data_IF_524875213358
#
_entry.id   IF_524875213358
#
_cell.length_a   1.000
_cell.length_b   1.000
_cell.length_c   1.000
_cell.angle_alpha   90.00
_cell.angle_beta   90.00
_cell.angle_gamma   90.00
#
_symmetry.space_group_name_H-M   'P 1'
#
loop_
_entity.id
_entity.type
_entity.pdbx_description
1 polymer ?
#
# COMPACT_ATOMS: atom_id res chain seq x y z
N UNK A 1 13.71 -19.53 -13.76
CA UNK A 1 13.35 -19.33 -12.89
C UNK A 1 11.68 -19.87 -12.08
N UNK A 2 11.35 -20.99 -11.84
CA UNK A 2 10.13 -21.55 -11.62
C UNK A 2 9.26 -20.44 -10.44
N UNK A 3 8.01 -19.32 -10.40
CA UNK A 3 7.80 -18.83 -9.63
C UNK A 3 6.91 -19.53 -8.73
N UNK A 4 7.52 -19.95 -7.47
CA UNK A 4 6.03 -20.30 -6.60
C UNK A 4 5.13 -20.20 -6.53
N UNK A 5 4.28 -20.83 -7.09
CA UNK A 5 2.58 -21.07 -6.73
C UNK A 5 2.39 -19.67 -5.39
N UNK A 6 2.23 -18.51 -5.48
CA UNK A 6 1.86 -17.73 -4.34
C UNK A 6 -0.07 -17.79 -4.65
N UNK A 7 -0.50 -18.75 -3.83
CA UNK A 7 -1.71 -19.34 -3.65
C UNK A 7 -2.96 -18.02 -3.19
N UNK A 8 -3.78 -17.22 -3.85
CA UNK A 8 -4.74 -16.15 -3.31
C UNK A 8 -6.32 -16.87 -3.59
N UNK A 9 -7.01 -16.39 -2.38
CA UNK A 9 -8.17 -16.53 -2.18
C UNK A 9 -9.27 -15.94 -3.18
N UNK A 10 -10.64 -16.57 -4.14
CA UNK A 10 -11.39 -16.13 -4.78
C UNK A 10 -12.56 -16.50 -5.23
N UNK A 11 -13.98 -16.04 -5.28
CA UNK A 11 -15.05 -16.50 -6.43
C UNK A 11 -14.97 -17.56 -7.07
N UNK A 12 -13.59 -17.09 -7.99
CA UNK A 12 -13.47 -18.09 -9.46
C UNK A 12 -12.47 -19.13 -9.14
N UNK A 13 -12.11 -19.33 -7.83
CA UNK A 13 -10.86 -20.46 -7.73
C UNK A 13 -11.18 -21.66 -7.36
N UNK A 14 -10.91 -22.47 -8.01
CA UNK A 14 -11.71 -24.30 -7.21
C UNK A 14 -10.96 -24.22 -6.23
N UNK A 15 -12.06 -24.30 -5.19
CA UNK A 15 -11.99 -25.11 -3.77
C UNK A 15 -12.22 -25.92 -3.39
N UNK A 16 -10.83 -26.38 -3.07
CA UNK A 16 -10.74 -27.67 -2.33
C UNK A 16 -11.36 -27.67 -1.07
N UNK A 17 -11.11 -28.64 -0.34
CA UNK A 17 -11.19 -29.04 1.14
C UNK A 17 -10.60 -27.66 2.00
N UNK A 18 -9.54 -27.75 1.77
CA UNK A 18 -8.44 -26.76 2.36
C UNK A 18 -8.08 -25.66 1.61
N UNK A 19 -7.86 -25.25 0.60
CA UNK A 19 -7.46 -24.13 -0.35
C UNK A 19 -8.56 -23.86 -1.53
N UNK A 20 -8.13 -22.60 -1.52
CA UNK A 20 -8.37 -21.98 -3.29
C UNK A 20 -7.38 -22.10 -4.21
N UNK A 21 -7.56 -22.12 -5.53
CA UNK A 21 -6.26 -22.48 -6.22
C UNK A 21 -6.99 -21.63 -7.36
N UNK A 22 -6.35 -20.52 -7.77
CA UNK A 22 -6.55 -19.59 -8.77
C UNK A 22 -5.85 -20.01 -10.07
N UNK A 23 -6.96 -20.51 -11.07
CA UNK A 23 -6.25 -21.12 -12.48
C UNK A 23 -5.51 -19.97 -13.41
N UNK A 24 -5.80 -18.86 -13.40
CA UNK A 24 -5.83 -17.37 -14.15
C UNK A 24 -4.55 -16.60 -13.06
N UNK A 25 -3.42 -16.82 -13.34
CA UNK A 25 -2.82 -16.02 -12.44
C UNK A 25 -2.11 -14.89 -12.93
N UNK A 26 -2.50 -14.81 -14.66
CA UNK A 26 -1.19 -13.30 -15.21
C UNK A 26 -1.89 -11.93 -14.67
N UNK A 27 -2.96 -12.44 -14.43
CA UNK A 27 -4.46 -11.31 -14.92
C UNK A 27 -4.04 -10.44 -13.00
N UNK A 28 -3.08 -10.90 -12.38
CA UNK A 28 -2.19 -10.67 -11.07
C UNK A 28 -0.74 -10.13 -10.83
N UNK A 29 0.25 -11.03 -11.71
CA UNK A 29 1.52 -10.71 -11.79
C UNK A 29 1.74 -9.33 -13.06
N UNK A 30 2.50 -9.02 -12.88
CA UNK A 30 2.74 -8.41 -13.71
C UNK A 30 3.09 -8.77 -14.71
N UNK A 31 3.39 -8.39 -16.51
CA UNK A 31 4.05 -9.00 -17.60
C UNK A 31 5.38 -8.79 -17.36
N UNK A 32 6.04 -9.63 -18.06
CA UNK A 32 7.74 -9.89 -17.61
C UNK A 32 8.24 -8.71 -18.38
N UNK A 33 9.63 -7.97 -18.21
CA UNK A 33 10.07 -6.53 -18.79
C UNK A 33 9.05 -5.93 -18.61
N UNK A 34 7.37 -5.34 -18.21
CA UNK A 34 6.53 -4.19 -17.99
C UNK A 34 6.97 -3.39 -18.22
N UNK A 35 8.56 -2.42 -17.69
CA UNK A 35 8.89 -1.33 -17.60
C UNK A 35 9.51 -0.98 -19.09
N UNK A 36 9.90 -1.77 -19.83
CA UNK A 36 10.83 -1.89 -20.88
C UNK A 36 10.16 -1.67 -21.87
N UNK A 37 9.00 -2.51 -22.24
CA UNK A 37 8.25 -2.78 -23.27
C UNK A 37 6.68 -1.57 -23.36
N UNK A 38 6.87 -1.29 -21.90
CA UNK A 38 5.22 -0.56 -22.57
C UNK A 38 5.82 1.06 -22.18
N UNK A 39 5.35 1.80 -22.90
CA UNK A 39 4.96 3.47 -22.46
C UNK A 39 4.00 3.73 -20.81
N UNK A 40 4.95 4.38 -20.61
CA UNK A 40 4.81 4.37 -18.90
C UNK A 40 3.08 5.02 -18.65
N UNK A 41 2.56 5.73 -19.30
CA UNK A 41 1.45 6.24 -19.09
C UNK A 41 0.64 4.57 -19.04
N UNK A 42 0.76 3.52 -19.82
CA UNK A 42 0.32 2.39 -19.64
C UNK A 42 0.84 1.36 -18.74
N UNK A 43 1.93 1.42 -18.38
CA UNK A 43 2.41 0.83 -16.99
C UNK A 43 1.63 1.10 -15.64
N UNK A 44 1.81 2.43 -15.76
CA UNK A 44 0.45 3.21 -14.60
C UNK A 44 -0.76 2.31 -14.40
N UNK A 45 -1.37 2.21 -15.89
CA UNK A 45 -2.64 2.13 -16.08
C UNK A 45 -2.83 0.34 -15.61
N UNK A 46 -1.84 -0.33 -16.07
CA UNK A 46 -1.41 -1.72 -15.44
C UNK A 46 -1.46 -1.70 -14.26
N UNK A 47 -0.53 -1.67 -13.38
CA UNK A 47 -0.10 -1.79 -12.02
C UNK A 47 -1.36 -1.44 -11.81
N UNK A 48 -2.10 -0.13 -11.92
CA UNK A 48 -3.55 0.07 -11.39
C UNK A 48 -4.57 -1.06 -11.45
N UNK A 49 -4.73 -1.45 -12.53
CA UNK A 49 -5.61 -2.45 -12.71
C UNK A 49 -5.57 -3.88 -11.66
N UNK A 50 -3.99 -3.94 -11.57
CA UNK A 50 -4.05 -5.04 -10.79
C UNK A 50 -3.88 -4.71 -9.52
N UNK A 51 -3.10 -3.76 -8.90
CA UNK A 51 -3.35 -3.57 -7.61
C UNK A 51 -5.33 -3.37 -7.10
N UNK A 52 -6.31 -3.07 -7.99
CA UNK A 52 -7.64 -3.06 -8.01
C UNK A 52 -8.06 -5.01 -8.11
N UNK A 53 -7.69 -5.66 -8.77
CA UNK A 53 -7.61 -7.22 -8.67
C UNK A 53 -7.49 -7.66 -7.75
N UNK A 54 -6.52 -7.27 -6.61
CA UNK A 54 -6.37 -7.85 -5.58
C UNK A 54 -7.23 -7.55 -4.51
N UNK A 55 -8.38 -6.87 -4.72
CA UNK A 55 -9.46 -6.60 -3.51
C UNK A 55 -9.99 -7.56 -2.61
N UNK A 56 -9.96 -8.52 -3.88
CA UNK A 56 -10.67 -9.76 -3.05
C UNK A 56 -9.71 -10.37 -2.04
N UNK A 57 -8.86 -10.24 -2.33
CA UNK A 57 -7.81 -11.02 -1.53
C UNK A 57 -7.12 -10.68 -0.25
N UNK A 58 -7.34 -9.52 -0.19
CA UNK A 58 -6.66 -8.41 1.05
C UNK A 58 -7.74 -8.91 2.38
N UNK A 59 -9.09 -9.43 2.02
CA UNK A 59 -9.87 -8.93 3.36
C UNK A 59 -10.56 -9.84 3.00
N UNK A 60 -11.87 -10.75 3.78
CA UNK A 60 -13.05 -11.00 3.86
C UNK A 60 -13.87 -10.03 3.97
N UNK A 61 -13.83 -9.44 5.05
CA UNK A 61 -14.37 -8.10 5.37
C UNK A 61 -14.67 -6.63 4.20
N UNK A 62 -16.19 -6.39 3.80
CA UNK A 62 -16.44 -5.44 3.14
C UNK A 62 -15.42 -3.95 3.15
N UNK A 63 -15.40 -3.78 4.71
CA UNK A 63 -15.46 -2.33 5.28
C UNK A 63 -13.53 -2.59 5.05
N UNK A 64 -12.60 -3.57 4.86
CA UNK A 64 -11.48 -3.46 4.43
C UNK A 64 -11.28 -3.18 3.28
N UNK A 65 -11.49 -4.10 2.53
CA UNK A 65 -11.75 -4.56 0.84
C UNK A 65 -12.09 -2.77 0.37
N UNK A 66 -12.82 -1.73 0.75
CA UNK A 66 -13.10 -0.76 0.40
C UNK A 66 -12.00 0.21 0.71
N UNK A 67 -11.88 0.48 2.20
CA UNK A 67 -10.65 1.05 2.87
C UNK A 67 -9.34 0.70 1.56
N UNK A 68 -9.12 -0.40 1.18
CA UNK A 68 -7.98 -1.00 0.10
C UNK A 68 -8.51 -0.10 -1.01
N UNK A 69 -9.36 -0.06 -1.79
CA UNK A 69 -9.11 0.37 -2.89
C UNK A 69 -9.37 1.92 -2.99
N UNK A 70 -10.19 2.33 -1.73
CA UNK A 70 -10.39 4.28 -1.56
C UNK A 70 -8.57 4.69 -1.55
N UNK A 71 -7.64 3.50 -0.97
CA UNK A 71 -6.40 4.16 -0.96
C UNK A 71 -5.60 3.76 -1.88
N UNK A 72 -5.74 2.57 -2.63
CA UNK A 72 -5.39 2.78 -4.05
C UNK A 72 -5.47 3.68 -5.03
N UNK A 73 -6.92 4.16 -4.64
CA UNK A 73 -7.70 5.46 -5.83
C UNK A 73 -6.82 6.32 -6.13
N UNK A 74 -6.62 6.81 -4.53
CA UNK A 74 -5.82 8.18 -3.93
C UNK A 74 -4.38 8.08 -4.07
N UNK A 75 -3.36 6.96 -4.38
CA UNK A 75 -1.87 6.49 -4.21
C UNK A 75 -2.23 7.27 -6.16
N UNK A 76 -2.76 6.25 -6.62
CA UNK A 76 -2.59 6.43 -8.61
C UNK A 76 -2.67 7.98 -9.00
N UNK A 77 -4.24 8.40 -8.05
CA UNK A 77 -4.86 9.03 -8.99
C UNK A 77 -4.07 10.83 -8.42
N UNK A 78 -4.33 11.36 -7.12
CA UNK A 78 -3.89 12.34 -6.26
C UNK A 78 -2.88 12.28 -5.25
N UNK A 79 -1.89 11.20 -4.50
CA UNK A 79 -0.90 11.44 -4.04
C UNK A 79 0.19 11.91 -4.95
N UNK A 80 1.02 13.06 -4.18
CA UNK A 80 2.19 12.99 -4.62
C UNK A 80 3.36 13.26 -3.76
N UNK A 81 3.65 11.84 -4.33
CA UNK A 81 4.42 11.06 -3.33
C UNK A 81 6.16 12.00 -2.54
N UNK A 82 6.02 13.18 -3.73
CA UNK A 82 7.50 13.41 -3.41
C UNK A 82 7.33 14.84 -2.56
N UNK A 83 6.11 15.58 -2.73
CA UNK A 83 5.71 16.29 -1.90
C UNK A 83 5.22 15.60 -0.47
N UNK A 84 4.71 14.37 0.06
CA UNK A 84 4.65 13.72 1.03
C UNK A 84 6.18 13.43 1.75
N UNK A 85 7.24 13.12 0.80
CA UNK A 85 8.38 12.83 0.97
C UNK A 85 9.27 14.02 1.55
N UNK A 86 8.73 15.07 1.23
CA UNK A 86 9.71 16.49 1.62
C UNK A 86 8.90 16.80 2.66
N UNK A 87 7.62 17.12 2.87
CA UNK A 87 6.61 17.33 4.03
C UNK A 87 7.51 16.30 5.73
N UNK A 88 7.85 15.51 4.92
CA UNK A 88 8.21 14.50 6.28
C UNK A 88 9.14 15.17 7.27
N UNK A 89 10.35 15.71 6.56
CA UNK A 89 11.62 16.41 6.74
C UNK A 89 12.46 15.64 7.33
N UNK A 90 12.12 14.14 6.80
CA UNK A 90 13.29 12.84 6.61
C UNK A 90 14.27 12.94 5.59
N UNK A 91 15.84 13.17 6.35
CA UNK A 91 16.69 13.25 4.89
C UNK A 91 16.87 11.79 4.78
N UNK A 92 16.36 11.79 3.17
CA UNK A 92 16.50 10.52 2.34
C UNK A 92 17.90 11.05 1.04
N UNK A 93 18.66 10.28 0.53
CA UNK A 93 19.17 10.04 -0.09
C UNK A 93 18.62 11.23 -1.42
N UNK A 94 19.76 12.13 -2.03
CA UNK A 94 19.26 12.86 -3.13
C UNK A 94 18.89 12.12 -4.43
N UNK A 95 17.60 11.40 -4.53
CA UNK A 95 17.37 10.50 -5.94
C UNK A 95 16.49 11.84 -6.06
N UNK A 96 16.31 12.57 -7.08
CA UNK A 96 15.58 12.77 -8.18
C UNK A 96 14.52 12.24 -8.69
N UNK A 97 13.56 11.75 -8.09
CA UNK A 97 12.43 10.91 -8.54
C UNK A 97 12.32 11.10 -10.33
N UNK A 98 12.69 10.59 -10.99
CA UNK A 98 12.47 10.02 -12.72
C UNK A 98 11.38 9.58 -12.06
N UNK A 99 10.58 9.82 -13.21
CA UNK A 99 9.00 8.82 -13.54
C UNK A 99 9.24 6.86 -13.75
N UNK A 100 10.37 6.77 -14.07
CA UNK A 100 10.73 5.54 -14.15
C UNK A 100 10.96 4.99 -12.74
N UNK A 101 11.43 5.61 -11.90
CA UNK A 101 11.53 5.30 -10.38
C UNK A 101 10.94 4.76 -9.77
N UNK A 102 9.54 5.35 -9.78
CA UNK A 102 7.87 5.42 -9.38
C UNK A 102 7.41 4.32 -9.75
N UNK A 103 7.76 3.94 -11.11
CA UNK A 103 6.88 2.72 -11.68
C UNK A 103 7.55 1.31 -11.15
N UNK A 104 9.39 1.81 -11.17
CA UNK A 104 9.80 0.83 -10.43
C UNK A 104 9.49 0.65 -9.21
N UNK A 105 8.83 1.58 -8.10
CA UNK A 105 8.41 1.07 -7.16
C UNK A 105 7.06 1.05 -7.01
N UNK A 106 6.38 1.21 -7.41
CA UNK A 106 5.04 0.89 -7.73
C UNK A 106 4.95 -1.30 -8.12
N UNK A 107 5.95 -1.21 -8.55
CA UNK A 107 5.91 -2.90 -9.04
C UNK A 107 6.66 -3.34 -8.10
N UNK A 108 7.38 -2.66 -7.07
CA UNK A 108 8.08 -3.50 -5.99
C UNK A 108 7.02 -3.39 -5.25
N UNK A 109 5.75 -2.48 -4.94
CA UNK A 109 4.88 -2.34 -4.05
C UNK A 109 4.09 -3.51 -4.62
N UNK A 110 3.54 -3.98 -5.59
CA UNK A 110 2.46 -5.02 -6.24
C UNK A 110 3.08 -6.16 -5.67
N UNK A 111 4.83 -6.58 -5.51
CA UNK A 111 5.33 -7.95 -5.26
C UNK A 111 5.45 -7.67 -4.01
N UNK A 112 4.94 -7.06 -3.00
CA UNK A 112 4.91 -6.33 -1.70
C UNK A 112 3.44 -7.15 -1.30
N UNK A 113 2.76 -6.45 -1.55
CA UNK A 113 1.06 -6.62 -1.68
C UNK A 113 1.00 -8.66 -1.72
N UNK A 114 1.28 -8.81 -3.15
CA UNK A 114 1.07 -9.97 -3.39
C UNK A 114 1.37 -11.05 -2.52
N UNK A 115 2.85 -10.58 -1.78
CA UNK A 115 3.61 -11.62 -0.92
C UNK A 115 2.84 -11.21 0.40
N UNK A 116 2.08 -10.61 1.03
CA UNK A 116 1.29 -9.91 1.92
C UNK A 116 -0.13 -10.92 1.99
N UNK A 117 -0.67 -10.90 1.01
CA UNK A 117 -1.58 -12.17 0.47
C UNK A 117 -2.05 -13.49 0.54
N UNK A 118 -0.69 -13.96 -0.15
CA UNK A 118 -0.35 -15.16 -0.19
C UNK A 118 -0.55 -16.00 1.07
N UNK A 119 -0.98 -17.35 0.50
CA UNK A 119 -1.15 -18.08 2.17
C UNK A 119 0.34 -18.85 2.06
N UNK A 120 0.50 -19.07 3.92
CA UNK A 120 1.43 -19.62 4.02
C UNK A 120 0.79 -20.83 5.38
N UNK A 121 1.25 -22.19 5.18
CA UNK A 121 0.83 -23.08 5.79
C UNK A 121 1.75 -22.75 6.96
N UNK A 122 1.02 -23.36 8.55
CA UNK A 122 1.16 -23.32 9.83
C UNK A 122 2.24 -23.68 9.53
N UNK A 123 2.88 -25.23 9.41
CA UNK A 123 4.37 -25.86 8.95
C UNK A 123 5.50 -25.13 8.76
N UNK A 124 4.96 -24.33 7.53
CA UNK A 124 5.83 -23.31 6.86
C UNK A 124 6.13 -21.50 7.59
N UNK A 125 5.55 -21.09 9.01
CA UNK A 125 5.16 -20.09 9.46
C UNK A 125 7.18 -19.82 10.12
N UNK A 126 7.27 -20.98 10.45
CA UNK A 126 9.01 -20.72 11.16
C UNK A 126 10.23 -20.75 10.07
N UNK A 127 9.77 -20.61 8.53
CA UNK A 127 10.72 -20.66 7.27
C UNK A 127 10.86 -19.19 7.10
N UNK A 128 11.81 -18.70 6.72
CA UNK A 128 12.20 -18.00 6.26
C UNK A 128 10.95 -16.97 5.90
N UNK A 129 10.54 -17.63 4.67
CA UNK A 129 10.15 -17.26 3.60
C UNK A 129 8.10 -17.28 4.61
N UNK A 130 7.85 -17.91 5.16
CA UNK A 130 6.78 -17.63 6.14
C UNK A 130 6.68 -16.47 6.58
N UNK A 131 8.32 -15.91 7.93
CA UNK A 131 8.41 -15.30 8.03
C UNK A 131 8.28 -14.04 7.40
N UNK A 132 8.79 -13.91 5.98
CA UNK A 132 8.89 -12.59 5.49
C UNK A 132 7.17 -12.48 4.85
N UNK A 133 6.44 -13.64 4.56
CA UNK A 133 4.80 -13.11 4.24
C UNK A 133 4.19 -12.34 5.64
N UNK A 134 4.41 -12.90 6.94
CA UNK A 134 3.92 -13.42 7.95
C UNK A 134 4.45 -11.41 7.79
N UNK A 135 5.36 -11.08 8.05
CA UNK A 135 5.69 -9.95 8.12
C UNK A 135 5.21 -8.73 7.56
N UNK A 136 4.95 -9.03 6.04
CA UNK A 136 4.17 -7.88 5.14
C UNK A 136 2.66 -8.00 4.98
N UNK A 137 1.90 -9.17 5.82
CA UNK A 137 1.03 -9.23 5.90
C UNK A 137 0.53 -8.35 7.34
N UNK A 138 1.51 -8.41 8.44
CA UNK A 138 1.25 -7.55 9.41
C UNK A 138 1.43 -5.68 8.88
N UNK A 139 2.32 -5.71 8.19
CA UNK A 139 2.54 -4.42 7.44
C UNK A 139 1.13 -4.11 6.77
N UNK A 140 0.93 -4.29 6.03
CA UNK A 140 -0.25 -4.49 5.01
C UNK A 140 -1.54 -3.95 6.02
N UNK A 141 -1.64 -5.20 7.21
CA UNK A 141 -2.92 -5.01 8.00
C UNK A 141 -3.13 -3.78 8.40
N UNK A 142 -2.09 -2.99 9.26
CA UNK A 142 -1.86 -1.91 9.83
C UNK A 142 -1.56 -0.77 9.12
N UNK A 143 -1.49 -1.02 7.77
CA UNK A 143 -1.77 0.59 6.85
C UNK A 143 -3.06 0.55 6.33
N UNK A 144 -3.70 -0.26 6.35
CA UNK A 144 -5.14 -0.54 6.16
C UNK A 144 -6.06 -0.25 7.55
N UNK A 145 -5.48 -0.40 8.55
CA UNK A 145 -6.00 0.07 9.80
C UNK A 145 -6.28 1.45 9.89
N UNK A 146 -4.92 2.33 9.43
CA UNK A 146 -4.56 3.80 9.59
C UNK A 146 -5.10 4.51 8.43
N UNK A 147 -5.41 3.73 7.21
CA UNK A 147 -6.19 4.48 6.29
C UNK A 147 -7.35 4.75 6.75
N UNK A 148 -7.97 3.25 7.25
CA UNK A 148 -9.66 3.53 7.03
C UNK A 148 -9.48 4.18 8.44
N UNK A 149 -8.89 4.36 9.75
CA UNK A 149 -9.14 6.05 10.59
C UNK A 149 -8.66 7.58 9.92
N UNK A 150 -7.65 7.01 8.61
CA UNK A 150 -7.43 8.98 7.86
C UNK A 150 -9.24 8.80 7.31
N UNK A 151 -9.60 7.90 6.73
CA UNK A 151 -10.89 8.10 5.94
C UNK A 151 -12.00 8.52 6.60
N UNK A 152 -12.16 7.86 8.20
CA UNK A 152 -12.94 8.52 9.32
C UNK A 152 -13.10 9.53 9.74
N UNK A 153 -12.04 10.23 9.53
CA UNK A 153 -11.80 11.51 10.04
C UNK A 153 -11.92 12.60 9.09
N UNK A 154 -11.72 12.27 7.49
CA UNK A 154 -11.43 12.39 6.55
C UNK A 154 -13.23 12.79 6.16
N UNK A 155 -14.18 11.83 6.59
CA UNK A 155 -15.54 11.98 6.36
C UNK A 155 -16.07 13.08 7.22
N UNK A 156 -15.64 12.71 9.32
CA UNK A 156 -16.05 13.98 9.85
C UNK A 156 -15.94 15.20 9.43
N UNK A 157 -14.79 15.74 8.93
CA UNK A 157 -14.65 17.24 8.72
C UNK A 157 -13.55 16.94 7.36
N UNK A 158 -14.26 16.69 6.15
CA UNK A 158 -13.28 16.70 4.85
C UNK A 158 -12.74 18.03 4.26
N UNK A 159 -13.36 19.60 4.52
CA UNK A 159 -12.87 20.61 4.56
C UNK A 159 -11.07 20.67 5.08
N UNK A 160 -10.97 20.32 6.47
CA UNK A 160 -10.08 20.28 7.11
C UNK A 160 -9.16 19.31 6.61
N UNK A 161 -9.71 18.07 7.06
CA UNK A 161 -8.65 16.97 7.35
C UNK A 161 -8.12 16.22 5.74
N UNK A 162 -8.96 16.46 4.92
CA UNK A 162 -8.74 16.44 3.33
C UNK A 162 -7.57 17.13 3.34
N UNK A 163 -7.00 18.32 3.24
CA UNK A 163 -5.74 18.84 2.48
C UNK A 163 -4.97 18.81 3.31
N UNK A 164 -5.15 18.40 4.64
CA UNK A 164 -4.13 18.01 6.14
C UNK A 164 -3.44 16.81 5.77
N UNK A 165 -4.20 15.84 5.29
CA UNK A 165 -3.77 14.12 5.26
C UNK A 165 -3.52 13.78 3.64
N UNK A 166 -3.64 14.06 2.91
CA UNK A 166 -3.83 13.82 1.80
C UNK A 166 -3.21 14.88 0.12
N UNK A 167 -3.16 16.44 0.80
CA UNK A 167 -2.84 17.06 -0.17
C UNK A 167 -1.12 17.90 -0.22
N UNK A 168 -1.60 18.76 1.22
CA UNK A 168 -0.38 19.51 1.64
C UNK A 168 0.45 18.65 2.46
N UNK A 169 -0.36 17.47 3.27
CA UNK A 169 0.94 16.81 4.60
C UNK A 169 1.27 17.90 5.77
N UNK A 170 0.28 18.71 6.07
CA UNK A 170 0.89 19.80 6.92
C UNK A 170 0.84 19.09 8.78
N UNK A 171 0.42 18.02 8.94
CA UNK A 171 0.50 17.10 10.18
C UNK A 171 1.54 16.85 9.88
N UNK A 172 2.70 16.73 9.53
CA UNK A 172 4.39 16.54 9.83
C UNK A 172 4.62 17.95 10.60
N UNK A 173 4.08 18.98 10.16
CA UNK A 173 4.65 20.05 10.80
C UNK A 173 4.15 20.40 12.20
N UNK A 174 4.74 21.02 12.86
CA UNK A 174 4.41 21.68 14.00
C UNK A 174 2.56 22.35 14.04
N UNK A 175 2.91 23.19 13.10
CA UNK A 175 2.72 24.56 12.83
C UNK A 175 0.85 24.22 12.43
N UNK A 176 0.26 23.19 12.03
CA UNK A 176 -1.28 22.42 11.68
C UNK A 176 -1.60 22.66 13.23
N UNK A 177 -1.00 21.92 14.36
CA UNK A 177 -1.59 21.98 15.60
C UNK A 177 -1.76 22.84 16.57
N UNK A 178 -1.56 24.20 16.43
CA UNK A 178 -1.48 25.20 17.38
C UNK A 178 -2.78 25.34 17.68
N UNK A 179 -3.90 25.29 17.38
CA UNK A 179 -5.02 25.93 18.13
C UNK A 179 -6.19 24.35 17.50
N UNK A 180 -5.73 23.83 18.06
CA UNK A 180 -6.45 22.46 18.08
C UNK A 180 -6.78 21.54 18.96
N UNK A 181 -8.14 21.13 19.50
CA UNK A 181 -8.37 20.17 20.77
C UNK A 181 -7.32 19.39 21.08
N UNK A 182 -6.79 18.78 22.20
CA UNK A 182 -5.49 18.08 22.41
C UNK A 182 -6.11 16.90 22.07
N UNK A 183 -7.42 16.42 22.18
CA UNK A 183 -7.42 14.59 21.33
C UNK A 183 -7.32 14.72 19.30
N UNK A 184 -7.66 15.97 18.94
CA UNK A 184 -7.25 15.99 17.25
C UNK A 184 -5.43 16.05 17.16
N UNK A 185 -4.72 16.29 18.35
CA UNK A 185 -3.15 16.80 18.44
C UNK A 185 -2.79 15.48 18.41
N UNK A 186 -3.12 14.79 19.49
CA UNK A 186 -2.63 13.49 19.82
C UNK A 186 -2.88 12.41 18.76
N UNK A 187 -4.09 12.44 17.97
CA UNK A 187 -4.20 11.68 16.90
C UNK A 187 -3.18 11.86 15.82
N UNK A 188 -3.36 13.38 15.35
CA UNK A 188 -2.33 13.75 14.16
C UNK A 188 -1.19 13.35 14.81
N UNK A 189 -0.56 13.02 16.06
CA UNK A 189 1.07 12.83 16.57
C UNK A 189 1.26 11.71 16.07
N UNK A 190 0.19 10.62 16.47
CA UNK A 190 0.27 8.97 15.86
C UNK A 190 0.15 8.61 14.63
N UNK A 191 -0.48 9.19 13.71
CA UNK A 191 -0.81 9.05 12.07
C UNK A 191 0.43 9.86 11.21
N UNK A 192 1.25 11.21 11.95
CA UNK A 192 2.54 11.36 12.27
C UNK A 192 3.44 10.36 12.18
N UNK A 193 3.46 9.76 13.58
CA UNK A 193 5.06 8.70 13.69
C UNK A 193 4.08 7.49 12.85
N UNK A 194 3.59 7.27 12.48
CA UNK A 194 2.98 5.94 11.77
C UNK A 194 3.49 6.57 10.08
N UNK A 195 3.11 7.60 9.19
CA UNK A 195 3.56 7.64 8.08
C UNK A 195 5.25 8.27 7.94
N UNK A 196 5.88 8.89 9.40
CA UNK A 196 7.14 8.47 9.12
C UNK A 196 7.96 7.10 9.23
N UNK A 197 7.66 6.73 9.87
CA UNK A 197 8.08 5.25 9.57
C UNK A 197 7.54 4.26 8.14
N UNK A 198 6.49 4.76 7.81
CA UNK A 198 6.00 4.08 6.52
C UNK A 198 7.00 4.14 5.68
N UNK A 199 7.48 5.96 5.76
CA UNK A 199 8.60 6.25 4.38
C UNK A 199 9.46 6.08 4.67
N UNK A 200 10.14 5.62 5.37
CA UNK A 200 11.34 5.29 6.21
C UNK A 200 11.43 3.63 5.27
N UNK A 201 10.39 3.04 5.44
CA UNK A 201 10.15 1.25 5.34
C UNK A 201 10.14 1.59 3.71
N UNK A 202 9.48 2.06 3.05
CA UNK A 202 9.53 2.24 1.68
C UNK A 202 10.98 2.74 1.00
N UNK A 203 11.43 3.92 1.71
CA UNK A 203 12.62 3.93 0.87
C UNK A 203 13.82 3.06 0.82
N UNK A 204 13.42 2.24 2.18
CA UNK A 204 14.08 0.76 2.39
C UNK A 204 14.16 -0.31 1.65
N UNK A 205 13.05 -0.79 1.22
CA UNK A 205 12.21 -1.49 0.09
C UNK A 205 12.22 -1.40 -1.11
N UNK A 206 12.48 0.22 -1.82
CA UNK A 206 11.99 0.63 -2.53
C UNK A 206 10.69 0.54 -3.28
N UNK A 207 9.83 0.46 -1.59
CA UNK A 207 8.16 0.77 -2.02
C UNK A 207 7.83 1.66 -2.28
N UNK A 208 6.41 2.05 -2.35
CA UNK A 208 5.64 3.34 -2.52
C UNK A 208 4.08 2.68 -1.79
N UNK A 209 4.12 2.51 -0.32
CA UNK A 209 3.08 2.03 0.33
C UNK A 209 2.50 3.52 1.21
#
# INVERSE_FOLDING_TARGET
MTSRQITITTKKAIITSEYTLVTQHGKYFPPQNLLNEYPQKDVTRILYRRFVRLKPFVSRRQMVRDTYVGYIRYKFRNEDYEKRRIASGLKFAEKSENLSQLSQRALATLEFVLKAISHVKKSDLDTSHGVEISMCRKILKNLLTIEHDKRLLIQHNPKFFYPVLRQEFSYFGNHALVKKPLHVVARLRDLREYDACLLKLNETLGTML
#
